data_IF_861263860504
#
_entry.id   IF_861263860504
#
_cell.length_a   1.000
_cell.length_b   1.000
_cell.length_c   1.000
_cell.angle_alpha   90.00
_cell.angle_beta   90.00
_cell.angle_gamma   90.00
#
_symmetry.space_group_name_H-M   'P 1'
#
loop_
_entity.id
_entity.type
_entity.pdbx_description
1 polymer ?
#
# COMPACT_ATOMS: atom_id res chain seq x y z
N UNK A 1 -21.29 -55.38 2.21
CA UNK A 1 -21.23 -54.33 2.93
C UNK A 1 -20.75 -53.07 3.80
N UNK A 2 -20.05 -54.09 5.03
CA UNK A 2 -19.01 -53.08 5.79
C UNK A 2 -17.54 -52.18 4.96
N UNK A 3 -17.10 -52.76 3.82
CA UNK A 3 -16.07 -51.93 2.62
C UNK A 3 -16.83 -51.11 2.60
N UNK A 4 -18.04 -51.02 2.02
CA UNK A 4 -18.62 -49.42 1.30
C UNK A 4 -19.12 -48.35 2.24
N UNK A 5 -19.28 -48.79 3.57
CA UNK A 5 -19.10 -47.98 4.65
C UNK A 5 -17.99 -47.34 4.65
N UNK A 6 -16.89 -47.53 4.97
CA UNK A 6 -15.66 -47.38 4.53
C UNK A 6 -15.05 -46.28 3.98
N UNK A 7 -15.61 -46.54 2.83
CA UNK A 7 -15.17 -45.74 1.57
C UNK A 7 -16.29 -44.53 2.06
N UNK A 8 -17.11 -44.41 1.80
CA UNK A 8 -18.01 -43.41 1.96
C UNK A 8 -17.90 -42.70 3.32
N UNK A 9 -16.99 -42.91 4.00
CA UNK A 9 -16.79 -42.40 5.29
C UNK A 9 -15.74 -41.57 5.28
N UNK A 10 -14.61 -42.34 4.35
CA UNK A 10 -13.50 -40.89 4.11
C UNK A 10 -13.32 -40.33 2.82
N UNK A 11 -14.53 -40.35 2.06
CA UNK A 11 -14.90 -39.00 0.71
C UNK A 11 -15.88 -38.09 1.82
N UNK A 12 -16.54 -37.82 2.61
CA UNK A 12 -16.94 -37.05 3.66
C UNK A 12 -15.84 -35.94 4.36
N UNK A 13 -14.53 -37.07 4.96
CA UNK A 13 -13.50 -36.49 5.05
C UNK A 13 -12.75 -35.21 4.45
N UNK A 14 -12.75 -34.99 2.91
CA UNK A 14 -12.09 -34.49 2.32
C UNK A 14 -12.92 -33.07 1.29
N UNK A 15 -14.56 -33.24 2.51
CA UNK A 15 -14.85 -31.80 2.36
C UNK A 15 -14.54 -30.89 3.10
N UNK A 16 -13.92 -30.73 4.46
CA UNK A 16 -13.89 -29.80 5.38
C UNK A 16 -12.71 -29.36 5.47
N UNK A 17 -11.47 -29.74 4.43
CA UNK A 17 -10.46 -28.90 4.39
C UNK A 17 -9.95 -27.67 3.67
N UNK A 18 -11.77 -26.93 2.75
CA UNK A 18 -11.11 -25.55 2.20
C UNK A 18 -11.84 -24.47 3.33
N UNK A 19 -10.89 -24.38 4.00
CA UNK A 19 -10.39 -22.87 4.41
C UNK A 19 -10.40 -22.36 3.13
N UNK A 20 -11.24 -21.66 3.03
CA UNK A 20 -11.45 -20.22 1.64
C UNK A 20 -11.30 -19.24 3.11
N UNK A 21 -10.02 -18.88 3.26
CA UNK A 21 -9.30 -17.17 3.48
C UNK A 21 -10.67 -16.78 2.34
N UNK A 22 -11.79 -16.22 2.79
CA UNK A 22 -12.44 -15.72 2.29
C UNK A 22 -12.08 -14.11 2.32
N UNK A 23 -11.13 -13.84 1.44
CA UNK A 23 -10.82 -12.48 1.23
C UNK A 23 -13.05 -11.31 1.34
N UNK A 24 -12.94 -11.07 2.63
CA UNK A 24 -14.09 -10.27 2.92
C UNK A 24 -14.11 -9.07 1.92
N UNK A 25 -13.87 -8.95 0.81
CA UNK A 25 -14.62 -8.28 0.01
C UNK A 25 -15.92 -8.25 -0.46
N UNK A 26 -16.69 -7.59 0.34
CA UNK A 26 -18.23 -7.35 0.33
C UNK A 26 -18.25 -6.96 1.85
N UNK A 27 -18.65 -5.87 1.40
CA UNK A 27 -19.20 -4.77 3.09
C UNK A 27 -18.57 -3.43 3.15
N UNK A 28 -18.30 -2.56 2.61
CA UNK A 28 -17.76 -1.24 2.55
C UNK A 28 -16.87 -0.81 2.32
N UNK A 29 -16.06 0.24 1.88
CA UNK A 29 -14.88 1.15 1.58
C UNK A 29 -13.70 0.36 1.97
N UNK A 30 -13.04 -0.73 1.73
CA UNK A 30 -11.98 -0.73 1.53
C UNK A 30 -10.93 0.11 1.73
N UNK A 31 -10.95 0.79 2.48
CA UNK A 31 -9.84 2.11 2.71
C UNK A 31 -8.82 2.31 2.48
N UNK A 32 -7.84 1.01 3.27
CA UNK A 32 -6.67 0.69 3.20
C UNK A 32 -6.30 -0.88 2.67
N UNK A 33 -5.45 -0.72 1.09
CA UNK A 33 -5.00 -2.14 1.01
C UNK A 33 -3.55 -1.93 1.60
N UNK A 34 -3.40 -3.28 2.09
CA UNK A 34 -1.73 -3.92 3.11
C UNK A 34 -1.32 -4.61 1.72
N UNK A 35 0.02 -4.80 1.54
CA UNK A 35 0.44 -5.71 0.65
C UNK A 35 2.17 -6.16 1.72
N UNK A 36 2.55 -7.22 1.55
CA UNK A 36 3.59 -7.93 2.72
C UNK A 36 5.09 -7.01 1.70
N UNK A 37 6.34 -6.95 2.48
CA UNK A 37 7.21 -6.63 1.78
C UNK A 37 8.32 -7.32 2.72
N UNK A 38 9.56 -6.85 2.33
CA UNK A 38 10.49 -7.13 3.06
C UNK A 38 10.77 -6.28 4.41
N UNK A 39 10.91 -6.83 5.60
CA UNK A 39 10.81 -6.31 6.94
C UNK A 39 9.62 -5.65 7.27
N UNK A 40 8.80 -6.48 6.66
CA UNK A 40 6.54 -5.24 7.08
C UNK A 40 6.17 -5.69 6.00
N UNK A 41 4.96 -4.50 6.16
CA UNK A 41 3.76 -4.98 5.78
C UNK A 41 3.76 -3.01 4.87
N UNK A 42 3.37 -3.03 3.75
CA UNK A 42 2.78 -1.09 3.37
C UNK A 42 1.23 -1.43 4.07
N UNK A 43 0.67 -0.39 4.20
CA UNK A 43 -0.55 -0.04 4.31
C UNK A 43 -0.66 1.23 3.29
N UNK A 44 -1.74 0.88 2.42
CA UNK A 44 -2.00 2.00 1.27
C UNK A 44 -3.27 2.58 1.45
N UNK A 45 -3.43 3.91 1.86
CA UNK A 45 -4.72 4.63 2.02
C UNK A 45 -4.99 4.99 0.54
N UNK A 46 -6.60 4.37 -0.10
CA UNK A 46 -6.69 4.33 -1.42
C UNK A 46 -7.25 5.80 -1.93
N UNK A 47 -7.66 6.30 -0.21
CA UNK A 47 -8.21 7.49 -0.48
C UNK A 47 -7.48 8.74 -0.81
N UNK A 48 -5.92 8.37 0.10
CA UNK A 48 -5.23 9.74 0.15
C UNK A 48 -4.42 9.55 -0.80
N UNK A 49 -3.89 7.94 -0.63
CA UNK A 49 -2.65 7.59 -1.68
C UNK A 49 -1.50 7.38 -0.71
N UNK A 50 -1.87 7.92 0.45
CA UNK A 50 -0.39 7.91 1.53
C UNK A 50 -0.15 6.65 2.11
N UNK A 51 1.26 6.09 2.23
CA UNK A 51 1.79 5.17 2.31
C UNK A 51 2.59 4.74 3.52
N UNK A 52 2.41 3.73 4.84
CA UNK A 52 2.83 3.72 5.52
C UNK A 52 3.56 1.93 5.79
N UNK A 53 5.03 2.35 6.33
CA UNK A 53 5.66 0.85 6.27
C UNK A 53 5.47 0.73 7.88
N UNK A 54 4.67 -0.71 8.25
CA UNK A 54 4.05 -1.04 9.49
C UNK A 54 4.80 -2.12 10.06
N UNK A 55 5.78 -2.28 10.96
CA UNK A 55 6.61 -3.27 11.35
C UNK A 55 5.91 -3.86 12.93
N UNK A 56 5.78 -5.53 12.68
CA UNK A 56 5.31 -5.79 14.55
C UNK A 56 6.76 -6.33 14.97
N UNK A 57 6.62 -5.71 16.47
CA UNK A 57 7.85 -5.79 17.22
C UNK A 57 6.85 -6.62 19.03
N UNK A 58 7.27 -7.19 19.00
CA UNK A 58 6.86 -8.33 20.61
C UNK A 58 4.99 -8.23 20.34
N UNK A 59 4.50 -8.53 19.24
CA UNK A 59 2.63 -8.56 19.13
C UNK A 59 1.99 -7.05 18.49
N UNK A 60 3.17 -5.91 18.69
CA UNK A 60 2.13 -4.52 18.64
C UNK A 60 2.91 -3.88 17.39
N UNK A 61 2.15 -3.71 16.52
CA UNK A 61 2.55 -3.11 15.37
C UNK A 61 2.52 -1.40 15.03
N UNK A 62 3.48 -0.66 14.94
CA UNK A 62 4.05 0.51 14.69
C UNK A 62 3.55 0.71 13.53
N UNK A 63 3.26 1.58 13.09
CA UNK A 63 3.09 2.63 11.33
C UNK A 63 3.62 3.53 11.00
N UNK A 64 4.81 4.14 10.28
CA UNK A 64 5.62 5.17 9.88
C UNK A 64 5.18 5.47 8.71
N UNK A 65 4.92 7.11 8.39
CA UNK A 65 4.67 7.28 6.90
C UNK A 65 5.47 7.38 6.22
N UNK A 66 5.64 6.64 5.25
CA UNK A 66 6.72 6.69 4.02
C UNK A 66 6.78 8.20 3.60
N UNK A 67 7.87 9.13 3.67
CA UNK A 67 8.10 9.90 2.92
C UNK A 67 7.44 10.46 1.61
N UNK A 68 6.61 11.65 1.58
CA UNK A 68 6.00 11.77 -0.17
C UNK A 68 6.94 13.04 -0.45
N UNK A 69 8.33 12.79 -1.01
CA UNK A 69 8.81 13.48 -1.62
C UNK A 69 8.55 14.22 -2.42
N UNK A 70 7.31 13.80 -3.32
CA UNK A 70 7.12 14.26 -4.61
C UNK A 70 6.64 15.63 -4.01
N UNK A 71 5.64 16.12 -2.90
CA UNK A 71 5.65 17.81 -2.59
C UNK A 71 6.50 18.37 -2.33
N UNK A 72 7.32 18.05 -1.75
CA UNK A 72 9.06 18.90 -1.41
C UNK A 72 9.54 18.95 -2.71
N UNK A 73 9.54 18.37 -3.26
CA UNK A 73 10.00 18.23 -5.22
C UNK A 73 9.48 19.25 -5.75
N UNK A 74 7.80 19.40 -6.12
CA UNK A 74 7.26 19.93 -6.40
C UNK A 74 7.38 21.60 -6.18
N UNK A 75 7.38 22.15 -4.76
CA UNK A 75 7.66 22.94 -4.25
C UNK A 75 9.01 24.01 -4.89
N UNK A 76 10.00 22.74 -5.20
CA UNK A 76 11.65 23.52 -5.47
C UNK A 76 11.31 23.42 -6.70
N UNK A 77 10.47 22.84 -7.63
CA UNK A 77 10.21 23.05 -8.93
C UNK A 77 9.24 24.41 -9.25
N UNK A 78 8.46 24.84 -8.51
CA UNK A 78 8.10 26.39 -8.59
C UNK A 78 8.64 27.47 -8.29
N UNK A 79 9.80 27.13 -6.71
CA UNK A 79 10.98 28.34 -6.62
C UNK A 79 11.40 28.37 -7.85
N UNK A 80 12.89 27.09 -8.66
CA UNK A 80 13.37 27.19 -9.24
C UNK A 80 12.47 28.31 -10.40
N UNK A 81 11.67 27.91 -10.81
CA UNK A 81 11.05 28.31 -12.32
C UNK A 81 10.39 29.81 -11.83
N UNK A 82 10.13 30.24 -10.62
CA UNK A 82 10.34 31.77 -10.10
C UNK A 82 11.83 32.31 -10.54
N UNK A 83 12.37 31.85 -9.83
CA UNK A 83 13.91 33.05 -9.75
C UNK A 83 14.54 31.96 -11.02
N UNK A 84 14.30 30.90 -12.07
CA UNK A 84 14.76 31.45 -13.27
C UNK A 84 13.70 32.34 -14.46
N UNK A 85 12.97 32.34 -14.12
CA UNK A 85 12.12 33.93 -14.42
C UNK A 85 12.83 35.12 -14.15
N UNK A 86 13.32 34.91 -12.76
CA UNK A 86 13.68 36.30 -12.48
C UNK A 86 15.23 36.80 -12.86
N UNK A 87 15.95 35.75 -12.94
CA UNK A 87 17.11 35.60 -13.78
C UNK A 87 17.07 36.28 -15.03
N UNK A 88 16.15 35.39 -16.00
CA UNK A 88 16.06 36.11 -17.50
C UNK A 88 15.77 37.09 -17.62
N UNK A 89 15.01 38.07 -16.45
CA UNK A 89 14.44 39.49 -16.65
C UNK A 89 16.35 40.11 -16.53
N UNK A 90 16.70 39.61 -15.96
CA UNK A 90 17.97 40.09 -15.30
C UNK A 90 19.12 40.50 -16.36
N UNK A 91 19.38 38.92 -17.17
CA UNK A 91 20.04 38.95 -18.30
C UNK A 91 19.37 39.90 -19.21
N UNK A 92 18.15 40.06 -19.88
CA UNK A 92 17.70 40.84 -21.11
C UNK A 92 18.12 42.07 -20.25
N UNK A 93 18.33 42.95 -19.02
CA UNK A 93 18.43 43.99 -19.49
C UNK A 93 19.95 44.43 -19.17
N UNK A 94 20.98 43.30 -18.60
CA UNK A 94 21.87 43.06 -19.09
C UNK A 94 22.70 43.41 -20.62
N UNK A 95 21.89 42.63 -21.43
CA UNK A 95 22.52 41.85 -22.91
C UNK A 95 21.37 42.43 -23.74
N UNK A 96 21.17 43.59 -23.59
CA UNK A 96 19.29 44.62 -24.47
C UNK A 96 19.59 44.06 -26.37
#
# INVERSE_FOLDING_TARGET
MLRLLFVGMCMVALTMGYSSAQDRFGGGSDRYMVSEVEGGVLRIDRQSGAVSMCEGKGGEWTCELVPDDRDAMLREIEDLRLENRRLRRQLARVDP
#
